data_IF_590149570985
#
_entry.id   IF_590149570985
#
_cell.length_a   1.000
_cell.length_b   1.000
_cell.length_c   1.000
_cell.angle_alpha   90.00
_cell.angle_beta   90.00
_cell.angle_gamma   90.00
#
_symmetry.space_group_name_H-M   'P 1'
#
loop_
_entity.id
_entity.type
_entity.pdbx_description
1 polymer ?
#
# COMPACT_ATOMS: atom_id res chain seq x y z
N UNK A 1 -8.00 11.69 -6.97
CA UNK A 1 -6.63 11.34 -8.22
C UNK A 1 -6.85 9.22 -8.06
N UNK A 2 -6.93 8.55 -7.36
CA UNK A 2 -7.28 7.34 -7.51
C UNK A 2 -8.03 6.45 -8.47
N UNK A 3 -9.46 7.33 -8.25
CA UNK A 3 -9.93 6.31 -9.35
C UNK A 3 -10.18 7.11 -10.98
N UNK A 4 -9.22 8.36 -11.15
CA UNK A 4 -9.27 8.52 -12.32
C UNK A 4 -7.94 7.69 -12.82
N UNK A 5 -7.49 7.43 -12.04
CA UNK A 5 -6.38 6.30 -13.02
C UNK A 5 -6.70 5.22 -13.03
N UNK A 6 -7.38 4.80 -12.42
CA UNK A 6 -8.47 3.37 -12.85
C UNK A 6 -8.94 3.30 -13.62
N UNK A 7 -10.01 4.36 -13.92
CA UNK A 7 -10.88 4.57 -14.95
C UNK A 7 -9.76 4.78 -16.68
N UNK A 8 -8.75 5.90 -16.34
CA UNK A 8 -7.73 5.91 -17.34
C UNK A 8 -7.44 4.32 -17.87
N UNK A 9 -6.69 3.67 -16.84
CA UNK A 9 -5.89 2.29 -16.90
C UNK A 9 -6.88 1.25 -17.99
N UNK A 10 -8.37 1.47 -17.43
CA UNK A 10 -9.47 0.10 -17.51
C UNK A 10 -9.39 0.76 -19.02
N UNK A 11 -10.06 1.79 -19.55
CA UNK A 11 -10.34 3.01 -20.43
C UNK A 11 -9.70 2.27 -21.38
N UNK A 12 -7.84 2.72 -21.41
CA UNK A 12 -7.20 1.82 -22.60
C UNK A 12 -6.70 0.69 -23.07
N UNK A 13 -7.20 -0.62 -21.63
CA UNK A 13 -6.74 -1.30 -21.62
C UNK A 13 -7.94 -1.72 -22.36
N UNK A 14 -9.25 -1.81 -22.48
CA UNK A 14 -10.64 -1.78 -23.20
C UNK A 14 -10.32 -0.97 -24.53
N UNK A 15 -9.40 -0.38 -24.55
CA UNK A 15 -9.61 0.28 -26.05
C UNK A 15 -8.71 -0.09 -27.33
N UNK A 16 -7.60 -0.88 -26.05
CA UNK A 16 -6.38 -1.38 -26.41
C UNK A 16 -6.52 -2.86 -27.71
N UNK A 17 -7.45 -3.73 -26.72
CA UNK A 17 -7.74 -5.09 -26.60
C UNK A 17 -8.93 -5.07 -28.23
N UNK A 18 -10.13 -3.69 -28.28
CA UNK A 18 -10.61 -3.40 -28.77
C UNK A 18 -10.24 -3.50 -30.63
N UNK A 19 -8.76 -2.60 -30.62
CA UNK A 19 -7.96 -2.24 -31.68
C UNK A 19 -7.35 -3.11 -32.71
N UNK A 20 -7.37 -4.49 -31.69
CA UNK A 20 -6.59 -5.64 -31.88
C UNK A 20 -7.52 -6.57 -32.55
N UNK A 21 -8.30 -6.68 -32.16
CA UNK A 21 -9.94 -8.02 -32.35
C UNK A 21 -10.10 -6.99 -33.80
N UNK A 22 -10.44 -5.80 -34.27
CA UNK A 22 -10.77 -4.88 -34.98
C UNK A 22 -9.79 -5.06 -36.33
N UNK A 23 -8.58 -5.31 -36.05
CA UNK A 23 -7.60 -5.52 -37.51
C UNK A 23 -7.38 -6.71 -37.36
N UNK A 24 -7.71 -7.52 -36.54
CA UNK A 24 -7.99 -9.30 -37.08
C UNK A 24 -9.07 -8.92 -37.89
N UNK A 25 -10.48 -8.87 -37.14
CA UNK A 25 -11.33 -8.76 -37.98
C UNK A 25 -11.42 -8.20 -39.58
N UNK A 26 -11.01 -7.41 -39.89
CA UNK A 26 -10.59 -6.64 -41.01
C UNK A 26 -9.46 -7.65 -42.25
N UNK A 27 -8.68 -8.08 -41.73
CA UNK A 27 -7.94 -8.98 -42.02
C UNK A 27 -8.32 -10.45 -42.61
N UNK A 28 -9.32 -10.95 -42.04
CA UNK A 28 -10.44 -12.20 -42.35
C UNK A 28 -11.27 -12.02 -43.32
N UNK A 29 -11.68 -10.60 -43.77
CA UNK A 29 -13.06 -10.07 -44.36
C UNK A 29 -12.17 -9.88 -45.89
N UNK A 30 -11.25 -9.59 -46.00
CA UNK A 30 -10.44 -9.29 -46.97
C UNK A 30 -10.22 -10.55 -48.38
N UNK A 31 -10.20 -11.76 -47.57
CA UNK A 31 -10.22 -12.78 -48.23
C UNK A 31 -11.13 -13.23 -48.88
N UNK A 32 -11.33 -13.13 -50.78
CA UNK A 32 -12.45 -13.23 -51.34
C UNK A 32 -12.38 -14.87 -51.74
N UNK A 33 -13.46 -15.39 -51.20
CA UNK A 33 -14.11 -17.40 -50.90
C UNK A 33 -13.82 -18.08 -49.51
N UNK A 34 -14.57 -17.98 -48.27
CA UNK A 34 -14.32 -18.54 -47.43
C UNK A 34 -15.88 -18.72 -47.27
N UNK A 35 -16.45 -19.56 -47.04
CA UNK A 35 -18.18 -20.29 -46.96
C UNK A 35 -18.65 -19.63 -45.56
N UNK A 36 -19.60 -18.90 -45.76
CA UNK A 36 -20.17 -18.30 -44.38
C UNK A 36 -20.56 -18.92 -43.16
N UNK A 37 -20.05 -20.41 -43.23
CA UNK A 37 -20.29 -21.14 -41.78
C UNK A 37 -19.44 -20.72 -41.25
N UNK A 38 -18.00 -20.87 -41.75
CA UNK A 38 -16.97 -20.87 -40.90
C UNK A 38 -16.45 -19.90 -39.99
N UNK A 39 -17.20 -18.80 -40.63
CA UNK A 39 -17.40 -17.27 -40.12
C UNK A 39 -17.58 -17.02 -38.71
N UNK A 40 -18.95 -17.54 -38.61
CA UNK A 40 -19.77 -17.52 -37.71
C UNK A 40 -19.28 -18.82 -36.70
N UNK A 41 -18.44 -19.82 -37.00
CA UNK A 41 -17.73 -20.36 -35.95
C UNK A 41 -16.67 -19.95 -35.47
N UNK A 42 -15.62 -18.89 -35.97
CA UNK A 42 -14.25 -18.45 -35.30
C UNK A 42 -14.93 -16.99 -34.46
N UNK A 43 -16.09 -16.98 -35.05
CA UNK A 43 -16.83 -15.07 -34.19
C UNK A 43 -17.08 -15.89 -32.99
N UNK A 44 -17.83 -17.34 -32.72
CA UNK A 44 -18.09 -18.21 -31.41
C UNK A 44 -16.76 -17.92 -30.45
N UNK A 45 -15.70 -18.50 -31.22
CA UNK A 45 -14.91 -18.95 -30.68
C UNK A 45 -14.02 -17.75 -29.37
N UNK A 46 -13.49 -17.06 -30.16
CA UNK A 46 -13.45 -15.40 -29.89
C UNK A 46 -14.25 -14.78 -28.46
N UNK A 47 -14.98 -14.94 -28.35
CA UNK A 47 -15.83 -14.12 -27.30
C UNK A 47 -16.15 -14.88 -25.81
N UNK A 48 -15.24 -15.80 -25.56
CA UNK A 48 -15.34 -16.59 -24.38
C UNK A 48 -14.19 -15.95 -23.53
N UNK A 49 -13.39 -15.24 -24.13
CA UNK A 49 -12.06 -14.68 -23.17
C UNK A 49 -12.05 -13.93 -22.48
N UNK A 50 -13.40 -13.79 -21.09
CA UNK A 50 -13.36 -12.67 -20.42
C UNK A 50 -12.34 -12.97 -19.07
N UNK A 51 -11.05 -12.35 -18.97
CA UNK A 51 -10.28 -12.60 -18.03
C UNK A 51 -10.88 -12.02 -16.48
N UNK A 52 -11.26 -13.08 -15.52
CA UNK A 52 -11.65 -12.11 -14.13
C UNK A 52 -10.44 -11.47 -13.49
N UNK A 53 -10.64 -10.55 -13.30
CA UNK A 53 -10.08 -9.74 -12.68
C UNK A 53 -10.56 -9.42 -10.72
N UNK A 54 -9.78 -10.41 -9.95
CA UNK A 54 -10.06 -10.60 -8.68
C UNK A 54 -9.28 -9.46 -8.00
N UNK A 55 -10.13 -8.63 -7.23
CA UNK A 55 -9.93 -7.41 -6.55
C UNK A 55 -9.07 -8.01 -5.50
N UNK A 56 -8.38 -8.36 -4.86
CA UNK A 56 -8.23 -8.81 -3.68
C UNK A 56 -8.05 -7.14 -2.91
N UNK A 57 -9.19 -7.23 -1.93
CA UNK A 57 -9.38 -5.59 -0.82
C UNK A 57 -8.14 -5.91 0.12
N UNK A 58 -7.15 -6.03 0.08
CA UNK A 58 -6.56 -5.70 1.37
C UNK A 58 -7.37 -4.41 2.15
N UNK A 59 -7.94 -5.21 3.53
CA UNK A 59 -8.50 -4.67 4.37
C UNK A 59 -7.31 -4.12 5.42
N UNK A 60 -6.82 -3.17 4.63
CA UNK A 60 -6.05 -2.44 5.59
C UNK A 60 -6.80 -1.87 7.20
N UNK A 61 -6.28 -3.41 8.17
CA UNK A 61 -7.45 -2.92 9.00
C UNK A 61 -6.48 -1.60 10.05
N UNK A 62 -7.57 -1.04 10.67
CA UNK A 62 -7.45 0.47 10.75
C UNK A 62 -6.25 0.43 11.29
N UNK A 63 -5.61 1.60 10.93
CA UNK A 63 -4.05 1.45 11.67
C UNK A 63 -4.30 2.55 12.77
N UNK A 64 -4.23 1.89 14.27
CA UNK A 64 -5.06 1.95 15.30
C UNK A 64 -5.02 2.84 15.41
N UNK A 65 -6.60 3.47 15.58
CA UNK A 65 -7.26 4.53 16.06
C UNK A 65 -6.27 5.25 16.77
N UNK A 66 -5.09 6.38 16.20
CA UNK A 66 -4.12 7.17 16.95
C UNK A 66 -4.84 7.61 18.52
N UNK A 67 -4.83 6.92 19.58
CA UNK A 67 -5.09 6.93 20.88
C UNK A 67 -4.34 9.06 20.91
N UNK A 68 -4.68 9.99 20.99
CA UNK A 68 -4.05 11.02 21.29
C UNK A 68 -3.26 11.13 22.95
N UNK A 69 -2.08 10.23 22.70
CA UNK A 69 -0.84 10.00 23.41
C UNK A 69 -0.04 11.52 22.91
N UNK A 70 0.29 12.53 23.80
CA UNK A 70 1.24 13.19 23.35
C UNK A 70 2.32 12.58 23.99
N UNK A 71 3.46 12.90 22.76
CA UNK A 71 4.69 12.07 22.18
C UNK A 71 5.65 13.45 22.60
N UNK A 72 6.84 13.01 22.74
CA UNK A 72 7.95 14.09 22.75
C UNK A 72 7.89 14.44 21.25
N UNK A 73 8.08 15.82 20.89
CA UNK A 73 8.31 16.46 19.17
C UNK A 73 9.86 16.04 19.19
N UNK A 74 9.92 15.65 17.47
CA UNK A 74 11.29 15.70 17.16
C UNK A 74 12.37 16.76 17.36
N UNK A 75 13.62 16.37 17.81
CA UNK A 75 14.63 16.99 18.12
C UNK A 75 14.40 17.68 20.06
N UNK A 76 13.57 17.41 20.59
CA UNK A 76 13.69 17.59 21.63
C UNK A 76 14.94 17.23 23.14
N UNK A 77 15.32 17.79 23.93
CA UNK A 77 16.51 17.60 24.41
C UNK A 77 16.16 16.25 25.29
N UNK A 78 17.09 15.08 25.89
CA UNK A 78 16.93 14.31 26.96
C UNK A 78 16.34 14.49 28.36
N UNK A 79 16.82 15.96 28.70
CA UNK A 79 16.21 16.60 29.70
C UNK A 79 14.97 17.41 29.76
N UNK A 80 14.31 17.67 28.63
CA UNK A 80 13.38 18.37 28.23
C UNK A 80 12.07 17.11 28.34
N UNK A 81 12.46 16.00 27.81
CA UNK A 81 11.56 15.12 27.82
C UNK A 81 11.50 14.48 28.90
N UNK A 82 12.50 14.38 30.05
CA UNK A 82 12.53 13.70 31.17
C UNK A 82 11.69 14.69 32.40
N UNK A 83 11.76 15.67 31.77
CA UNK A 83 11.32 17.46 32.59
C UNK A 83 9.73 17.05 32.22
N UNK A 84 9.56 16.88 31.30
CA UNK A 84 7.71 16.55 30.31
C UNK A 84 6.93 15.58 30.70
N UNK A 85 7.90 14.27 30.52
CA UNK A 85 7.07 12.74 30.46
C UNK A 85 7.60 12.30 31.29
N UNK A 86 8.45 12.84 33.00
CA UNK A 86 8.94 12.58 33.41
C UNK A 86 10.55 10.94 33.31
N UNK A 87 10.43 10.32 34.06
CA UNK A 87 12.03 9.06 34.18
C UNK A 87 11.16 7.81 33.62
N UNK A 88 11.78 7.12 32.23
CA UNK A 88 11.41 6.26 31.44
C UNK A 88 11.49 5.13 32.45
N UNK A 89 10.78 3.95 32.17
CA UNK A 89 10.56 2.69 32.99
C UNK A 89 12.14 1.95 32.51
N UNK A 90 12.44 2.04 31.16
CA UNK A 90 14.15 1.42 30.76
C UNK A 90 14.83 2.56 29.62
N UNK A 91 16.15 2.48 30.16
CA UNK A 91 17.31 2.90 29.25
C UNK A 91 17.76 1.91 28.69
N UNK A 92 18.02 1.67 27.21
CA UNK A 92 18.74 0.98 26.42
C UNK A 92 20.09 1.88 26.04
N UNK A 93 20.98 0.81 26.39
CA UNK A 93 22.33 1.42 25.63
C UNK A 93 23.04 2.43 25.15
N UNK A 94 23.48 3.36 24.29
CA UNK A 94 23.65 3.90 22.94
C UNK A 94 24.43 2.59 22.39
N UNK A 95 23.95 2.67 20.62
CA UNK A 95 24.54 1.55 19.84
C UNK A 95 24.84 2.81 18.94
N UNK A 96 25.87 2.11 18.10
CA UNK A 96 26.06 2.64 16.82
C UNK A 96 27.32 3.82 16.89
N UNK A 97 27.48 4.16 15.15
CA UNK A 97 27.85 5.75 15.23
C UNK A 97 27.33 6.19 13.71
N UNK A 98 26.44 7.56 14.41
CA UNK A 98 25.72 8.13 15.19
C UNK A 98 25.17 7.00 16.71
N UNK A 99 25.45 7.41 17.79
CA UNK A 99 25.01 6.88 18.70
C UNK A 99 23.57 6.66 19.36
N UNK A 100 22.80 5.39 18.97
CA UNK A 100 21.42 5.66 19.07
C UNK A 100 20.77 5.23 20.49
N UNK A 101 19.97 5.55 21.22
CA UNK A 101 19.78 5.06 22.41
C UNK A 101 17.94 5.25 22.27
N UNK A 102 17.60 4.08 23.54
CA UNK A 102 16.01 4.26 23.43
C UNK A 102 15.37 3.99 24.49
N UNK A 103 14.30 4.77 25.32
CA UNK A 103 13.97 4.62 26.30
C UNK A 103 12.56 4.28 26.15
N UNK A 104 11.78 3.47 27.17
CA UNK A 104 10.50 3.07 26.99
C UNK A 104 9.64 3.53 28.17
N UNK A 105 8.47 3.93 27.94
CA UNK A 105 7.35 4.38 29.16
C UNK A 105 6.22 3.49 28.52
N UNK A 106 5.86 3.59 29.11
CA UNK A 106 4.41 2.70 29.95
C UNK A 106 3.94 2.72 28.09
N UNK A 107 2.78 3.77 27.72
CA UNK A 107 2.32 3.75 26.68
C UNK A 107 3.48 3.68 25.30
N UNK A 108 4.36 4.38 24.91
CA UNK A 108 4.98 4.51 23.81
C UNK A 108 6.50 4.40 23.77
N UNK A 109 7.62 4.43 22.96
CA UNK A 109 9.01 4.21 22.95
C UNK A 109 9.46 5.71 22.44
N UNK A 110 10.86 6.44 22.63
CA UNK A 110 11.44 7.54 22.86
C UNK A 110 13.19 6.88 22.14
N UNK A 111 13.00 7.68 20.60
CA UNK A 111 14.96 7.03 20.03
C UNK A 111 15.35 8.57 20.23
N UNK A 112 16.48 8.43 20.59
CA UNK A 112 17.43 9.30 20.72
C UNK A 112 18.78 9.32 20.35
N UNK A 113 19.06 10.29 19.25
CA UNK A 113 20.46 10.17 18.46
C UNK A 113 21.07 11.29 19.20
N UNK A 114 22.38 10.79 19.80
CA UNK A 114 23.18 11.41 21.06
C UNK A 114 22.15 11.64 22.54
N UNK A 115 21.68 13.10 22.03
CA UNK A 115 21.17 13.49 23.25
C UNK A 115 20.02 14.51 23.11
N UNK A 116 19.30 14.13 21.62
CA UNK A 116 17.91 14.82 20.75
C UNK A 116 17.29 13.42 20.42
N UNK A 117 15.83 13.66 20.39
CA UNK A 117 14.73 12.74 19.65
C UNK A 117 15.05 12.75 18.26
N UNK A 118 15.06 11.65 18.33
CA UNK A 118 14.87 11.14 17.00
C UNK A 118 13.40 10.74 16.49
N UNK A 119 12.70 9.49 16.95
CA UNK A 119 11.69 9.69 16.97
C UNK A 119 11.03 8.83 17.88
N UNK A 120 9.22 9.32 18.21
CA UNK A 120 8.60 8.60 19.31
C UNK A 120 7.83 7.60 18.83
N UNK A 121 7.57 5.91 19.24
CA UNK A 121 6.41 5.41 18.49
C UNK A 121 5.31 4.91 19.65
N UNK A 122 4.25 4.93 19.65
CA UNK A 122 3.33 4.65 20.42
C UNK A 122 3.25 3.01 20.51
N UNK A 123 3.22 1.57 21.55
CA UNK A 123 3.26 0.72 21.87
C UNK A 123 2.19 0.18 21.32
N UNK A 124 2.11 -0.23 19.86
CA UNK A 124 0.69 -1.46 19.63
C UNK A 124 0.66 -2.06 20.23
N UNK A 125 -0.47 -2.98 21.67
CA UNK A 125 -0.72 -4.56 22.21
C UNK A 125 -1.66 -4.81 21.06
N UNK A 126 -1.12 -6.02 20.67
CA UNK A 126 -1.75 -6.88 19.83
C UNK A 126 -3.18 -7.65 20.37
N UNK A 127 -4.04 -7.08 20.09
CA UNK A 127 -4.99 -7.62 20.71
C UNK A 127 -5.04 -9.24 20.67
N UNK A 128 -4.97 -9.77 21.77
CA UNK A 128 -4.87 -10.97 22.27
C UNK A 128 -5.94 -12.05 21.44
N UNK A 129 -5.69 -12.37 20.74
CA UNK A 129 -6.21 -13.34 19.77
C UNK A 129 -6.58 -14.76 20.72
N UNK A 130 -8.11 -14.63 21.03
CA UNK A 130 -8.37 -15.68 22.22
C UNK A 130 -9.20 -16.99 21.24
#
# INVERSE_FOLDING_TARGET
>A
AREQVKNCVLKRFVSQQNAQVFALLNGLIRSSNMPFKTIACFLALTLGAATHAETIKLKLGEQGKQEQVELPLRGMSMEEVETQFGKPETKTKPRGEPPISAWHYANFAVYFESRHVLHSVIKHQPAKQK
#
